data_IF_118873172941
#
_entry.id   IF_118873172941
#
_cell.length_a   1.000
_cell.length_b   1.000
_cell.length_c   1.000
_cell.angle_alpha   90.00
_cell.angle_beta   90.00
_cell.angle_gamma   90.00
#
_symmetry.space_group_name_H-M   'P 1'
#
loop_
_entity.id
_entity.type
_entity.pdbx_description
1 polymer ?
#
# COMPACT_ATOMS: atom_id res chain seq x y z
N UNK A 1 -14.42 30.18 -9.26
CA UNK A 1 -14.77 28.73 -8.77
C UNK A 1 -13.78 27.58 -9.40
N UNK A 2 -13.29 27.67 -10.32
CA UNK A 2 -12.58 26.78 -10.87
C UNK A 2 -10.58 26.62 -10.21
N UNK A 3 -10.55 28.54 -10.29
CA UNK A 3 -9.57 28.79 -9.77
C UNK A 3 -8.57 28.24 -8.44
N UNK A 4 -9.82 28.49 -7.27
CA UNK A 4 -9.70 28.27 -6.08
C UNK A 4 -9.46 26.90 -5.86
N UNK A 5 -10.40 26.00 -6.75
CA UNK A 5 -10.18 24.64 -7.10
C UNK A 5 -8.82 24.06 -7.15
N UNK A 6 -7.65 25.01 -8.12
CA UNK A 6 -6.85 24.50 -9.01
C UNK A 6 -5.77 24.90 -7.85
N UNK A 7 -5.64 26.16 -6.64
CA UNK A 7 -4.74 26.37 -5.82
C UNK A 7 -4.95 25.20 -4.79
N UNK A 8 -6.05 24.65 -4.34
CA UNK A 8 -6.63 24.06 -3.80
C UNK A 8 -5.37 22.57 -3.60
N UNK A 9 -5.55 21.91 -4.86
CA UNK A 9 -5.35 20.96 -5.35
C UNK A 9 -3.59 21.13 -4.96
N UNK A 10 -2.95 22.21 -5.89
CA UNK A 10 -1.44 22.21 -5.64
C UNK A 10 -1.29 22.49 -4.58
N UNK A 11 -1.50 23.25 -3.61
CA UNK A 11 -1.35 23.15 -2.04
C UNK A 11 -1.31 21.72 -1.31
N UNK A 12 -2.17 21.23 -1.78
CA UNK A 12 -2.18 19.65 -0.92
C UNK A 12 -0.83 19.12 -1.77
N UNK A 13 -0.90 18.78 -2.69
CA UNK A 13 0.33 18.30 -3.00
C UNK A 13 1.61 18.86 -2.97
N UNK A 14 1.80 20.15 -2.52
CA UNK A 14 3.03 20.54 -2.24
C UNK A 14 3.07 20.37 -0.83
N UNK A 15 2.30 20.38 0.08
CA UNK A 15 2.30 20.07 0.96
C UNK A 15 2.57 18.45 1.55
N UNK A 16 1.78 17.76 0.86
CA UNK A 16 1.96 16.25 0.85
C UNK A 16 3.58 15.64 0.10
N UNK A 17 3.77 16.13 -0.55
CA UNK A 17 5.78 16.64 -0.73
C UNK A 17 6.60 16.44 0.58
N UNK A 18 6.06 17.52 0.95
CA UNK A 18 6.61 18.45 2.02
C UNK A 18 6.65 17.28 3.57
N UNK A 19 5.61 16.69 3.64
CA UNK A 19 5.48 15.86 4.35
C UNK A 19 6.05 14.69 4.23
N UNK A 20 5.73 13.67 2.94
CA UNK A 20 6.49 12.14 2.67
C UNK A 20 7.92 12.30 2.87
N UNK A 21 8.38 13.75 2.42
CA UNK A 21 9.66 13.42 2.09
C UNK A 21 10.72 12.94 3.32
N UNK A 22 10.50 13.82 4.31
CA UNK A 22 11.30 14.08 6.07
C UNK A 22 10.65 12.49 6.15
N UNK A 23 9.50 12.08 6.07
CA UNK A 23 8.83 11.11 6.55
C UNK A 23 9.66 9.88 5.40
N UNK A 24 10.02 9.51 5.22
CA UNK A 24 11.17 8.81 4.11
C UNK A 24 12.27 8.75 4.52
N UNK A 25 12.52 9.87 4.89
CA UNK A 25 14.28 10.04 5.13
C UNK A 25 14.23 9.82 6.64
N UNK A 26 13.88 9.95 7.89
CA UNK A 26 13.85 9.05 9.13
C UNK A 26 13.20 7.65 8.83
N UNK A 27 12.84 7.36 8.28
CA UNK A 27 11.88 5.75 8.43
C UNK A 27 11.70 5.43 9.26
N UNK A 28 11.38 3.94 10.16
CA UNK A 28 11.15 3.35 11.50
C UNK A 28 9.48 3.57 11.17
N UNK A 29 8.95 3.23 12.54
CA UNK A 29 7.65 3.87 12.95
C UNK A 29 6.75 4.96 12.42
N UNK A 30 7.38 5.46 12.27
CA UNK A 30 6.76 7.33 11.87
C UNK A 30 6.33 6.90 10.29
N UNK A 31 6.95 6.45 9.45
CA UNK A 31 6.98 6.03 8.12
C UNK A 31 5.94 4.79 7.97
N UNK A 32 6.31 3.65 8.64
CA UNK A 32 5.36 2.68 9.01
C UNK A 32 3.83 2.99 9.38
N UNK A 33 3.78 3.94 10.53
CA UNK A 33 2.29 4.04 10.89
C UNK A 33 1.59 5.19 9.71
N UNK A 34 2.17 5.79 9.37
CA UNK A 34 1.96 6.81 7.77
C UNK A 34 1.19 5.83 6.86
N UNK A 35 2.42 5.30 6.64
CA UNK A 35 2.34 4.18 5.12
C UNK A 35 0.87 3.17 5.86
N UNK A 36 0.38 2.37 6.68
CA UNK A 36 -0.09 2.17 7.69
C UNK A 36 -1.94 3.06 7.28
N UNK A 37 -1.50 3.83 7.62
CA UNK A 37 -2.60 5.11 7.55
C UNK A 37 -3.27 5.07 6.40
N UNK A 38 -2.31 5.27 5.14
CA UNK A 38 -2.33 5.49 3.75
C UNK A 38 -3.09 4.18 3.47
N UNK A 39 -2.61 2.67 3.08
CA UNK A 39 -2.90 1.86 2.87
C UNK A 39 -4.24 1.51 3.14
N UNK A 40 -4.68 1.61 4.45
CA UNK A 40 -6.42 1.41 5.17
C UNK A 40 -6.81 2.82 4.20
N UNK A 41 -7.02 3.59 4.26
CA UNK A 41 -7.43 4.81 2.79
C UNK A 41 -7.69 3.73 1.92
N UNK A 42 -6.64 3.44 1.31
CA UNK A 42 -6.71 3.15 -0.23
C UNK A 42 -7.52 2.27 -0.43
N UNK A 43 -7.31 0.79 0.78
CA UNK A 43 -8.06 -0.39 0.82
C UNK A 43 -9.65 -0.23 0.83
N UNK A 44 -10.12 1.10 1.83
CA UNK A 44 -11.60 1.46 1.96
C UNK A 44 -12.00 1.80 0.23
N UNK A 45 -11.06 2.74 -0.42
CA UNK A 45 -11.80 3.05 -1.74
C UNK A 45 -11.58 2.06 -2.79
N UNK A 46 -10.47 0.88 -2.83
CA UNK A 46 -10.74 -0.31 -3.13
C UNK A 46 -11.99 -1.16 -3.10
N UNK A 47 -12.43 -1.55 -1.67
CA UNK A 47 -13.56 -1.85 -1.21
C UNK A 47 -14.76 -1.03 -1.50
N UNK A 48 -14.53 0.33 -1.96
CA UNK A 48 -15.92 0.61 -2.14
C UNK A 48 -16.51 0.44 -4.10
N UNK A 49 -15.30 0.78 -4.58
CA UNK A 49 -15.26 0.29 -6.33
C UNK A 49 -15.27 -1.38 -6.38
N UNK A 50 -15.08 -2.17 -5.61
CA UNK A 50 -15.53 -3.44 -5.84
C UNK A 50 -17.02 -3.68 -5.03
N UNK A 51 -17.30 -2.98 -4.54
CA UNK A 51 -19.33 -3.01 -4.29
C UNK A 51 -19.79 -2.23 -5.10
N UNK A 52 -19.29 -1.29 -6.40
CA UNK A 52 -20.22 -0.89 -7.41
C UNK A 52 -20.15 -1.69 -8.38
N UNK A 53 -19.26 -3.17 -8.35
CA UNK A 53 -19.46 -4.14 -9.36
C UNK A 53 -20.17 -5.80 -8.57
N UNK A 54 -21.11 -5.11 -7.34
CA UNK A 54 -22.04 -6.49 -6.84
C UNK A 54 -21.52 -6.85 -6.13
N UNK A 55 -19.94 -6.79 -5.75
CA UNK A 55 -19.61 -7.86 -4.51
C UNK A 55 -19.74 -7.13 -3.36
N UNK A 56 -20.20 -7.41 -2.07
CA UNK A 56 -19.85 -6.76 -0.76
C UNK A 56 -18.55 -7.50 -0.15
N UNK A 57 -17.47 -6.87 -0.12
CA UNK A 57 -16.46 -6.88 0.84
C UNK A 57 -16.32 -6.72 2.50
N UNK A 58 -15.40 -7.47 2.92
CA UNK A 58 -15.29 -7.38 4.30
C UNK A 58 -14.34 -6.22 4.91
N UNK A 59 -14.88 -4.79 4.38
CA UNK A 59 -14.08 -3.92 4.14
C UNK A 59 -12.85 -3.77 5.74
N UNK A 60 -13.56 -3.76 6.73
CA UNK A 60 -12.88 -4.01 8.21
C UNK A 60 -11.67 -4.84 8.33
N UNK A 61 -12.02 -5.76 7.83
CA UNK A 61 -11.34 -7.30 7.40
C UNK A 61 -10.24 -6.33 7.02
N UNK A 62 -10.47 -6.07 5.34
CA UNK A 62 -9.65 -5.90 4.85
C UNK A 62 -8.50 -4.99 5.24
N UNK A 63 -9.06 -3.87 5.96
CA UNK A 63 -8.49 -2.77 6.02
C UNK A 63 -7.20 -3.37 7.69
N UNK A 64 -7.91 -4.10 8.25
CA UNK A 64 -7.35 -4.61 9.75
C UNK A 64 -5.93 -5.53 8.91
N UNK A 65 -6.35 -6.37 7.88
CA UNK A 65 -5.20 -7.08 6.99
C UNK A 65 -4.23 -6.03 6.16
N UNK A 66 -4.54 -5.29 5.91
CA UNK A 66 -3.78 -4.46 5.38
C UNK A 66 -2.69 -3.29 6.18
N UNK A 67 -3.76 -3.35 7.41
CA UNK A 67 -2.74 -2.60 8.38
C UNK A 67 -1.67 -3.33 9.18
N UNK A 68 -1.90 -4.69 9.50
CA UNK A 68 -1.06 -5.61 9.66
C UNK A 68 -0.29 -5.75 8.99
N UNK A 69 -0.34 -6.16 8.08
CA UNK A 69 0.96 -6.44 6.96
C UNK A 69 1.78 -5.05 6.95
N UNK A 70 1.60 -4.04 6.65
CA UNK A 70 2.60 -2.84 6.87
C UNK A 70 3.05 -2.41 8.28
N UNK A 71 2.34 -2.86 9.27
CA UNK A 71 3.20 -2.87 10.58
C UNK A 71 3.72 -3.94 10.97
N UNK A 72 3.44 -5.29 10.07
CA UNK A 72 4.54 -5.82 10.37
C UNK A 72 5.99 -5.85 9.79
N UNK A 73 5.40 -5.28 8.27
CA UNK A 73 6.74 -4.87 8.22
C UNK A 73 7.78 -4.17 8.47
N UNK A 74 6.90 -3.05 9.22
CA UNK A 74 7.59 -1.98 10.07
C UNK A 74 8.27 -2.44 11.54
N UNK A 75 8.13 -3.65 12.23
CA UNK A 75 8.10 -4.48 12.90
C UNK A 75 9.52 -5.20 12.65
N UNK A 76 9.10 -5.81 11.50
CA UNK A 76 10.61 -7.11 11.06
C UNK A 76 10.87 -6.38 9.78
N UNK A 77 11.33 -5.45 9.91
CA UNK A 77 11.65 -4.43 8.25
C UNK A 77 12.84 -5.45 7.74
N UNK A 78 13.54 -6.52 7.86
CA UNK A 78 13.85 -7.67 7.36
C UNK A 78 12.55 -8.46 6.90
N UNK A 79 13.32 -8.86 5.55
CA UNK A 79 12.02 -9.63 4.88
C UNK A 79 12.27 -11.18 5.74
N UNK A 80 13.14 -11.92 6.05
CA UNK A 80 13.31 -13.01 6.76
C UNK A 80 12.27 -13.06 7.90
N UNK A 81 12.46 -12.12 8.27
CA UNK A 81 11.39 -12.09 9.29
C UNK A 81 10.37 -11.21 9.28
N UNK A 82 9.90 -10.41 7.95
CA UNK A 82 8.52 -10.39 7.75
C UNK A 82 7.91 -11.37 7.41
N UNK A 83 8.50 -12.12 6.44
CA UNK A 83 8.16 -12.64 5.46
C UNK A 83 6.75 -14.45 6.20
N UNK A 84 7.40 -14.84 7.12
CA UNK A 84 6.73 -16.13 7.96
C UNK A 84 5.36 -14.87 8.86
N UNK A 85 5.48 -13.74 9.14
CA UNK A 85 4.41 -12.87 9.92
C UNK A 85 3.36 -12.62 8.81
N UNK A 86 4.19 -12.58 7.88
CA UNK A 86 2.88 -11.38 6.76
C UNK A 86 1.91 -13.00 5.86
N UNK A 87 2.81 -14.45 5.94
CA UNK A 87 2.48 -15.31 5.50
C UNK A 87 0.86 -15.82 6.68
N UNK A 88 1.53 -16.09 7.90
CA UNK A 88 0.09 -15.79 9.35
C UNK A 88 -0.72 -15.61 9.23
N UNK A 89 -0.35 -14.35 9.22
CA UNK A 89 -1.53 -13.02 8.75
C UNK A 89 -2.17 -13.20 7.68
N UNK A 90 -1.82 -13.67 6.27
CA UNK A 90 -2.98 -13.80 5.18
C UNK A 90 -3.35 -15.05 5.12
N UNK A 91 -2.86 -16.32 5.34
CA UNK A 91 -3.42 -17.72 5.87
C UNK A 91 -4.65 -17.99 7.30
N UNK A 92 -4.35 -17.46 8.13
CA UNK A 92 -5.25 -16.87 9.36
C UNK A 92 -6.81 -16.15 8.79
N UNK A 93 -5.99 -14.94 8.15
CA UNK A 93 -7.19 -13.98 7.49
C UNK A 93 -7.86 -15.01 6.51
N UNK A 94 -7.02 -15.70 5.82
CA UNK A 94 -7.89 -16.80 4.46
C UNK A 94 -8.97 -17.28 5.23
N UNK A 95 -8.56 -18.32 6.63
CA UNK A 95 -9.33 -19.38 6.94
C UNK A 95 -10.43 -18.35 7.52
N UNK A 96 -10.01 -17.15 8.69
CA UNK A 96 -11.45 -16.47 9.09
C UNK A 96 -12.07 -16.18 8.25
N UNK A 97 -12.26 -14.99 7.07
CA UNK A 97 -12.76 -15.14 5.84
C UNK A 97 -14.09 -15.84 5.54
N UNK A 98 -13.05 -17.16 4.95
CA UNK A 98 -13.76 -17.95 4.42
C UNK A 98 -15.01 -18.69 5.69
N UNK A 99 -14.62 -18.80 7.23
CA UNK A 99 -15.41 -19.10 7.96
C UNK A 99 -16.08 -18.08 8.56
N UNK A 100 -15.79 -16.94 8.25
CA UNK A 100 -17.09 -15.77 7.98
C UNK A 100 -18.22 -15.75 6.85
N UNK A 101 -17.81 -16.06 5.76
CA UNK A 101 -18.38 -16.09 4.68
C UNK A 101 -19.53 -17.23 4.74
N UNK A 102 -19.39 -18.47 5.46
CA UNK A 102 -20.47 -19.45 5.50
C UNK A 102 -21.20 -19.37 6.48
N UNK A 103 -20.56 -18.16 7.25
CA UNK A 103 -21.68 -18.10 8.62
C UNK A 103 -22.46 -17.17 7.87
N UNK A 104 -21.89 -15.83 7.35
CA UNK A 104 -23.37 -14.42 7.06
C UNK A 104 -23.60 -14.65 5.92
N UNK A 105 -23.36 -15.65 4.61
CA UNK A 105 -23.31 -14.86 3.16
C UNK A 105 -24.71 -16.31 2.79
N UNK A 106 -25.79 -15.88 2.01
CA UNK A 106 -26.23 -16.98 1.76
C UNK A 106 -25.02 -17.14 0.19
N UNK A 107 -25.72 -18.56 -0.28
CA UNK A 107 -24.91 -18.76 -1.63
C UNK A 107 -25.23 -17.79 -2.62
N UNK A 108 -26.35 -17.34 -2.63
CA UNK A 108 -26.66 -15.95 -3.92
C UNK A 108 -25.84 -14.98 -3.54
N UNK A 109 -25.03 -14.82 -2.61
CA UNK A 109 -24.28 -13.35 -2.42
C UNK A 109 -22.78 -13.67 -2.55
N UNK A 110 -22.84 -14.63 -3.72
CA UNK A 110 -21.10 -14.47 -3.83
C UNK A 110 -20.26 -14.60 -3.34
N UNK A 111 -20.01 -15.68 -2.20
CA UNK A 111 -19.37 -15.76 -1.02
C UNK A 111 -17.95 -15.75 -1.16
N UNK A 112 -17.43 -16.72 -2.38
CA UNK A 112 -16.33 -16.54 -3.14
C UNK A 112 -16.07 -15.19 -3.30
N UNK A 113 -16.53 -14.75 -4.21
CA UNK A 113 -15.71 -13.32 -4.89
C UNK A 113 -15.56 -12.35 -3.75
N UNK A 114 -16.60 -12.23 -2.64
CA UNK A 114 -16.44 -11.40 -1.58
C UNK A 114 -15.32 -11.80 -0.94
N UNK A 115 -14.65 -12.97 -0.45
CA UNK A 115 -13.25 -13.35 0.01
C UNK A 115 -12.21 -13.00 -0.68
N UNK A 116 -11.95 -13.08 -2.01
CA UNK A 116 -11.34 -12.88 -3.16
C UNK A 116 -10.84 -11.44 -3.05
N UNK A 117 -12.28 -10.40 -3.30
CA UNK A 117 -12.13 -9.44 -3.40
C UNK A 117 -11.66 -8.22 -1.67
N UNK A 118 -11.97 -9.16 -0.82
CA UNK A 118 -11.22 -8.67 0.42
C UNK A 118 -9.91 -9.01 0.64
N UNK A 119 -9.39 -10.16 -0.39
CA UNK A 119 -7.78 -10.67 0.05
C UNK A 119 -7.24 -9.56 -0.87
N UNK A 120 -7.67 -9.55 -1.94
CA UNK A 120 -7.40 -8.66 -2.92
C UNK A 120 -7.33 -7.24 -2.89
N UNK A 121 -8.35 -6.79 -2.21
CA UNK A 121 -7.65 -5.38 -1.13
C UNK A 121 -6.50 -5.47 -0.73
N UNK A 122 -6.37 -5.97 0.37
CA UNK A 122 -5.53 -6.32 1.50
C UNK A 122 -4.53 -6.32 1.02
N UNK A 123 -3.86 -7.43 0.06
CA UNK A 123 -2.45 -8.00 -0.66
C UNK A 123 -2.46 -6.60 -1.56
N UNK A 124 -3.21 -6.03 -2.65
CA UNK A 124 -2.84 -5.01 -3.11
C UNK A 124 -2.23 -3.88 -2.76
N UNK A 125 -2.83 -3.70 -2.15
CA UNK A 125 -3.22 -2.49 -1.11
C UNK A 125 -1.21 -2.28 -0.09
N UNK A 126 -1.70 -3.31 0.61
CA UNK A 126 -1.14 -3.56 1.90
C UNK A 126 0.35 -4.47 1.59
N UNK A 127 0.27 -5.37 0.60
CA UNK A 127 1.17 -5.92 0.32
C UNK A 127 2.02 -5.19 -0.62
N UNK A 128 1.85 -4.10 -1.76
CA UNK A 128 2.32 -3.16 -2.54
C UNK A 128 3.23 -2.18 -1.18
N UNK A 129 2.04 -1.60 -0.21
CA UNK A 129 2.60 -0.47 0.35
C UNK A 129 3.79 -1.05 1.69
N UNK A 130 3.51 -2.12 2.26
CA UNK A 130 4.45 -2.71 3.02
C UNK A 130 5.99 -3.08 2.47
N UNK A 131 6.08 -3.38 1.21
CA UNK A 131 7.71 -3.30 0.50
C UNK A 131 7.99 -2.00 0.19
N UNK A 132 7.79 -0.43 0.65
CA UNK A 132 7.75 0.54 0.49
C UNK A 132 8.53 0.73 2.19
N UNK A 133 8.26 0.25 3.02
CA UNK A 133 8.96 0.13 4.56
C UNK A 133 10.14 -1.00 4.39
N UNK A 134 10.29 -1.88 3.37
CA UNK A 134 11.34 -3.03 3.53
C UNK A 134 12.65 -2.41 2.92
N UNK A 135 11.75 -1.47 1.22
CA UNK A 135 13.26 -1.43 0.85
C UNK A 135 13.75 0.13 1.38
N UNK A 136 12.99 0.86 1.84
CA UNK A 136 13.49 2.08 2.90
C UNK A 136 14.62 1.36 3.43
N UNK A 137 14.42 -0.37 4.09
CA UNK A 137 15.70 -0.45 5.26
C UNK A 137 16.35 -1.75 4.82
N UNK A 138 16.44 -1.72 3.38
CA UNK A 138 16.87 -3.04 2.38
C UNK A 138 18.43 -2.64 2.59
N UNK A 139 19.04 -1.72 1.94
CA UNK A 139 20.29 -1.47 2.41
C UNK A 139 21.17 -1.61 3.86
N UNK A 140 20.11 -1.77 5.46
CA UNK A 140 20.45 -2.38 6.40
C UNK A 140 20.49 -4.04 6.44
N UNK A 141 20.52 -4.84 5.72
CA UNK A 141 20.34 -6.06 5.52
C UNK A 141 21.89 -6.70 5.07
N UNK A 142 22.34 -6.22 5.31
CA UNK A 142 23.86 -6.07 4.96
C UNK A 142 24.27 -6.36 3.48
N UNK A 143 23.50 -6.30 2.56
CA UNK A 143 23.88 -6.35 1.12
C UNK A 143 24.87 -5.79 0.83
N UNK A 144 24.89 -4.66 1.32
CA UNK A 144 25.76 -3.99 0.73
C UNK A 144 27.31 -3.93 1.28
N UNK A 145 28.25 -4.15 0.55
CA UNK A 145 29.91 -3.86 0.86
C UNK A 145 30.32 -3.26 1.97
N UNK A 146 29.91 -1.87 2.03
CA UNK A 146 30.04 -1.00 3.36
C UNK A 146 28.53 -0.86 3.93
N UNK A 147 28.86 -0.05 5.45
CA UNK A 147 28.06 0.36 6.43
C UNK A 147 27.22 1.18 5.03
N UNK A 148 25.97 1.28 5.11
CA UNK A 148 25.23 2.37 4.39
C UNK A 148 25.28 3.54 4.85
N UNK A 149 25.39 4.43 4.18
CA UNK A 149 25.03 6.03 4.10
C UNK A 149 23.41 6.30 4.70
N UNK A 150 23.10 7.61 5.39
CA UNK A 150 22.19 7.98 5.68
C UNK A 150 21.00 8.31 4.51
N UNK A 151 21.53 8.14 3.17
CA UNK A 151 20.56 8.63 1.63
C UNK A 151 20.28 7.54 1.31
N UNK A 152 21.25 6.31 1.41
CA UNK A 152 21.14 5.02 0.83
C UNK A 152 19.70 4.18 0.72
N UNK A 153 19.23 3.91 1.70
CA UNK A 153 17.48 3.33 2.14
C UNK A 153 16.51 4.52 1.33
N UNK A 154 16.85 5.51 1.84
CA UNK A 154 15.67 6.84 1.17
C UNK A 154 15.77 6.45 -0.63
N UNK A 155 16.64 6.90 -1.04
CA UNK A 155 17.04 6.57 -2.56
C UNK A 155 16.62 5.53 -3.10
N UNK A 156 17.04 4.50 -2.41
CA UNK A 156 16.38 2.62 -2.91
C UNK A 156 14.99 2.79 -2.76
N UNK A 157 14.54 3.37 -2.11
CA UNK A 157 12.52 3.63 -1.86
C UNK A 157 12.20 4.66 -2.70
N UNK A 158 12.72 5.88 -2.60
CA UNK A 158 12.71 6.94 -3.80
C UNK A 158 13.03 6.78 -5.21
N UNK A 159 13.81 5.74 -5.82
CA UNK A 159 14.03 4.94 -7.36
C UNK A 159 12.72 4.83 -8.06
N UNK A 160 12.13 3.51 -7.59
CA UNK A 160 11.12 3.03 -8.13
C UNK A 160 9.95 4.39 -7.88
N UNK A 161 9.48 4.98 -6.84
CA UNK A 161 8.72 6.23 -7.01
C UNK A 161 8.82 7.21 -8.29
N UNK A 162 10.40 7.54 -8.27
CA UNK A 162 10.59 8.45 -9.17
C UNK A 162 10.00 7.88 -10.93
N UNK A 163 10.60 6.60 -10.67
CA UNK A 163 10.69 6.04 -12.19
C UNK A 163 9.27 5.99 -12.28
N UNK A 164 7.75 5.57 -11.23
CA UNK A 164 6.25 6.24 -11.86
C UNK A 164 5.83 6.89 -12.29
N UNK A 165 6.10 8.29 -11.26
CA UNK A 165 6.10 9.64 -11.59
C UNK A 165 6.46 9.91 -12.89
N UNK A 166 8.07 9.84 -12.79
CA UNK A 166 8.51 10.55 -14.33
C UNK A 166 7.70 9.26 -15.74
N UNK A 167 7.47 8.16 -15.49
CA UNK A 167 6.98 7.32 -16.62
C UNK A 167 5.47 8.13 -16.94
N UNK A 168 4.76 8.09 -15.81
CA UNK A 168 3.58 8.30 -15.72
C UNK A 168 2.85 10.27 -16.73
N UNK A 169 4.35 11.01 -16.46
CA UNK A 169 4.37 12.30 -17.01
C UNK A 169 4.56 11.91 -18.53
N UNK A 170 5.85 11.11 -18.75
CA UNK A 170 6.13 10.52 -19.76
C UNK A 170 5.18 9.86 -20.91
N UNK A 171 4.31 9.36 -20.13
CA UNK A 171 3.17 8.30 -20.62
C UNK A 171 2.44 9.24 -21.01
N UNK A 172 2.15 10.39 -20.74
CA UNK A 172 0.88 11.45 -21.12
C UNK A 172 1.23 12.49 -22.07
N UNK A 173 2.53 12.97 -21.95
CA UNK A 173 2.78 13.63 -22.63
C UNK A 173 2.95 12.49 -24.38
N UNK A 174 3.91 11.76 -24.41
CA UNK A 174 3.97 10.69 -25.29
C UNK A 174 2.43 10.42 -25.90
N UNK A 175 1.59 10.00 -25.01
CA UNK A 175 0.38 9.79 -25.66
C UNK A 175 -0.48 10.96 -26.17
N UNK A 176 -0.76 12.00 -25.30
CA UNK A 176 -1.72 13.09 -26.29
C UNK A 176 -0.59 13.69 -27.87
N UNK A 177 0.59 13.46 -28.24
CA UNK A 177 1.45 13.21 -29.21
C UNK A 177 1.35 12.58 -30.32
N UNK A 178 1.62 11.08 -29.67
CA UNK A 178 0.96 10.27 -30.67
C UNK A 178 -0.15 9.40 -30.70
N UNK A 179 -0.56 9.24 -29.58
CA UNK A 179 -1.91 8.38 -29.38
C UNK A 179 -3.28 8.82 -30.63
N UNK A 180 -3.29 7.91 -31.03
CA UNK A 180 -4.31 8.16 -32.33
C UNK A 180 -6.04 8.16 -31.35
#
# INVERSE_FOLDING_TARGET
MAMADLSRRAVVAVVALLVVLPVIYRGGWLMGVLAAALAMLATREFCLLARRTGVRTFTRTAMAITAALVLAATAEPFFTGFAPLALAVLMGATVALFVAAVRVRALTDKPLASVCSTLTAALYVGGGLCFAVLLRHLPETGVAVRAPGPLEGPLVLFFPLAVTWVGDIAAYFAGSLWGT
#
